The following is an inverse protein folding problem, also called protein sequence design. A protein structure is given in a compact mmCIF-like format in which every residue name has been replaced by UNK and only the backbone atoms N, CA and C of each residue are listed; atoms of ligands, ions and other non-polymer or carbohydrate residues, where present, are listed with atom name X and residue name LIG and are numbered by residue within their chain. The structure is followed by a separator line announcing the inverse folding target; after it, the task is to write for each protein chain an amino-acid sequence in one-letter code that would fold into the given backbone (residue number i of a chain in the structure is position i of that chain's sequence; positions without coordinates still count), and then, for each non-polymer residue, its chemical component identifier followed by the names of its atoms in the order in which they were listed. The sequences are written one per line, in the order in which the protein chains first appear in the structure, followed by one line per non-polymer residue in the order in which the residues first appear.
data_IF_060935345916
#
_entry.id   IF_060935345916
#
_cell.length_a   1.000
_cell.length_b   1.000
_cell.length_c   1.000
_cell.angle_alpha   90.00
_cell.angle_beta   90.00
_cell.angle_gamma   90.00
#
_symmetry.space_group_name_H-M   'P 1'
#
loop_
_entity.id
_entity.type
_entity.pdbx_description
1 polymer ?
#
# COMPACT_ATOMS: atom_id res chain seq x y z
N UNK A 1 2.17 14.66 -1.50
CA UNK A 1 1.88 13.22 -1.80
C UNK A 1 3.31 12.89 -2.57
N UNK A 2 3.83 11.77 -2.50
CA UNK A 2 5.26 11.10 -3.08
C UNK A 2 4.69 10.03 -3.70
N UNK A 3 4.61 9.99 -5.03
CA UNK A 3 4.28 8.71 -6.31
C UNK A 3 5.67 8.06 -6.57
N UNK A 4 6.23 7.09 -6.57
CA UNK A 4 7.33 6.18 -7.05
C UNK A 4 6.87 5.45 -8.52
N UNK A 5 7.80 5.34 -9.15
CA UNK A 5 7.44 4.66 -10.52
C UNK A 5 8.51 3.63 -10.31
N UNK A 6 7.70 2.42 -10.81
CA UNK A 6 8.46 1.37 -9.91
C UNK A 6 8.97 0.55 -11.33
N UNK A 7 8.36 0.53 -12.49
CA UNK A 7 8.44 -0.51 -14.00
C UNK A 7 9.17 0.65 -14.96
N UNK A 8 9.21 1.68 -14.99
CA UNK A 8 9.94 2.84 -16.18
C UNK A 8 10.09 3.93 -15.71
N UNK A 9 11.11 4.69 -16.19
CA UNK A 9 11.64 5.73 -15.93
C UNK A 9 11.35 7.23 -16.27
N UNK A 10 10.82 8.32 -15.56
CA UNK A 10 9.71 9.15 -15.32
C UNK A 10 10.39 10.05 -16.36
N UNK A 11 9.69 9.93 -17.74
CA UNK A 11 10.08 10.87 -19.00
C UNK A 11 9.04 11.99 -19.16
N UNK A 12 9.21 13.01 -19.47
CA UNK A 12 7.94 13.96 -20.08
C UNK A 12 6.79 12.92 -20.83
N UNK A 13 5.67 12.86 -20.09
CA UNK A 13 4.24 11.77 -20.87
C UNK A 13 4.43 10.50 -19.89
N UNK A 14 5.53 9.98 -19.07
CA UNK A 14 4.83 9.30 -18.20
C UNK A 14 4.63 9.40 -16.97
N UNK A 15 3.82 10.55 -16.53
CA UNK A 15 3.22 10.49 -15.36
C UNK A 15 1.82 11.71 -16.10
N UNK A 16 0.89 11.53 -15.14
CA UNK A 16 -0.47 12.65 -15.21
C UNK A 16 0.11 13.73 -14.65
N UNK A 17 -0.20 14.66 -16.23
CA UNK A 17 -0.45 16.01 -16.06
C UNK A 17 -1.84 16.48 -16.15
N UNK A 18 -1.71 17.44 -14.70
CA UNK A 18 -3.12 18.25 -15.32
C UNK A 18 -3.19 19.54 -14.99
N UNK A 19 -3.46 20.47 -15.36
CA UNK A 19 -3.52 22.09 -14.93
C UNK A 19 -4.20 21.97 -13.45
N UNK A 20 -5.17 21.25 -12.77
CA UNK A 20 -5.66 20.97 -11.48
C UNK A 20 -4.41 20.36 -10.66
N UNK A 21 -3.53 19.42 -11.06
CA UNK A 21 -2.74 18.83 -10.04
C UNK A 21 -1.15 19.72 -10.58
N UNK A 22 -1.11 19.69 -9.35
CA UNK A 22 0.84 20.74 -9.42
C UNK A 22 1.66 19.69 -8.66
N UNK A 23 2.68 19.44 -10.11
CA UNK A 23 3.70 18.79 -9.47
C UNK A 23 4.72 19.43 -8.51
N UNK A 24 4.87 19.28 -7.47
CA UNK A 24 6.30 19.79 -6.58
C UNK A 24 7.65 20.14 -7.21
N UNK A 25 7.93 18.36 -7.29
CA UNK A 25 9.37 17.70 -7.84
C UNK A 25 8.98 16.71 -8.00
N UNK A 26 10.44 16.41 -9.20
CA UNK A 26 9.80 14.83 -9.82
C UNK A 26 11.53 14.84 -9.70
N UNK A 27 12.32 13.53 -9.36
CA UNK A 27 13.50 13.21 -9.04
C UNK A 27 13.56 11.58 -10.24
N UNK A 28 14.66 11.93 -10.84
CA UNK A 28 14.77 9.93 -11.29
C UNK A 28 16.06 9.78 -10.75
N UNK A 29 16.36 8.80 -10.72
CA UNK A 29 17.58 7.89 -10.11
C UNK A 29 18.12 7.59 -11.31
N UNK A 30 19.29 7.44 -11.17
CA UNK A 30 20.21 7.27 -12.59
C UNK A 30 20.75 5.39 -13.01
N UNK A 31 19.93 4.90 -11.85
CA UNK A 31 19.80 3.72 -11.72
C UNK A 31 18.30 3.35 -10.82
N UNK A 32 17.76 1.83 -10.93
CA UNK A 32 16.76 1.08 -10.01
C UNK A 32 17.49 1.29 -8.72
N UNK A 33 16.56 1.54 -7.73
CA UNK A 33 17.56 2.11 -6.71
C UNK A 33 16.13 1.52 -5.42
N UNK A 34 16.45 0.88 -4.92
CA UNK A 34 15.72 0.30 -3.52
C UNK A 34 15.28 1.62 -2.84
N UNK A 35 13.84 1.57 -2.95
CA UNK A 35 13.06 2.82 -1.41
C UNK A 35 12.65 2.12 -0.68
N UNK A 36 12.87 2.35 0.16
CA UNK A 36 11.93 1.57 2.09
C UNK A 36 10.65 2.28 1.92
N UNK A 37 10.62 3.19 1.69
CA UNK A 37 9.04 4.44 1.32
C UNK A 37 7.94 3.33 1.21
N UNK A 38 8.51 2.67 -0.38
CA UNK A 38 7.83 1.79 -1.11
C UNK A 38 7.72 -0.07 -1.14
N UNK A 39 8.82 -0.28 -0.20
CA UNK A 39 9.62 -1.59 0.35
C UNK A 39 10.07 -1.99 -1.55
N UNK A 40 10.39 -1.58 -2.50
CA UNK A 40 10.52 -2.18 -4.01
C UNK A 40 11.62 -0.92 -4.35
N UNK A 41 12.05 -1.68 -5.28
CA UNK A 41 12.61 -0.60 -6.35
C UNK A 41 12.47 0.43 -7.07
N UNK A 42 12.47 1.09 -7.46
CA UNK A 42 11.98 2.39 -8.29
C UNK A 42 12.95 3.15 -9.05
N UNK A 43 12.68 3.68 -9.96
CA UNK A 43 12.84 4.48 -10.99
C UNK A 43 13.07 6.28 -10.40
N UNK A 44 12.27 6.36 -9.55
CA UNK A 44 12.74 7.64 -9.45
C UNK A 44 11.33 8.23 -8.59
N UNK A 45 10.82 9.32 -8.43
CA UNK A 45 9.46 9.69 -7.56
C UNK A 45 8.70 11.12 -8.14
N UNK A 46 7.86 11.53 -8.27
CA UNK A 46 7.53 12.51 -8.30
C UNK A 46 6.28 12.74 -6.81
N UNK A 47 6.73 14.39 -6.83
CA UNK A 47 5.69 14.70 -5.71
C UNK A 47 4.47 15.67 -6.26
N UNK A 48 3.52 14.93 -5.83
CA UNK A 48 2.23 16.31 -5.83
C UNK A 48 2.09 17.00 -4.89
N UNK A 49 1.24 18.03 -5.63
CA UNK A 49 0.52 19.17 -3.70
C UNK A 49 -0.49 18.08 -3.42
N UNK A 50 -1.20 17.87 -4.09
CA UNK A 50 -2.46 16.51 -3.38
C UNK A 50 -2.69 15.27 -4.47
N UNK A 51 -3.24 14.75 -3.71
CA UNK A 51 -2.86 13.31 -4.17
C UNK A 51 -3.31 13.10 -5.45
N UNK A 52 -3.04 11.92 -6.35
CA UNK A 52 -3.99 11.61 -8.01
C UNK A 52 -5.11 11.12 -7.44
N UNK A 53 -5.44 10.91 -8.60
CA UNK A 53 -7.01 10.07 -8.95
C UNK A 53 -6.58 8.67 -9.05
N UNK A 54 -6.86 7.44 -7.91
CA UNK A 54 -6.59 6.24 -8.20
C UNK A 54 -6.19 5.65 -9.66
N UNK A 55 -7.47 5.93 -10.68
CA UNK A 55 -7.60 5.69 -11.82
C UNK A 55 -5.74 6.24 -12.34
N UNK A 56 -5.41 7.55 -12.21
CA UNK A 56 -4.25 7.92 -12.50
C UNK A 56 -3.09 7.20 -12.02
N UNK A 57 -3.15 6.72 -11.13
CA UNK A 57 -2.32 6.18 -10.27
C UNK A 57 -1.86 4.56 -10.86
N UNK A 58 -2.94 4.12 -11.08
CA UNK A 58 -3.28 2.79 -11.75
C UNK A 58 -2.69 2.84 -13.28
N UNK A 59 -3.01 3.83 -13.93
CA UNK A 59 -2.61 3.70 -15.37
C UNK A 59 -0.91 4.15 -15.45
N UNK A 60 -0.63 4.67 -14.63
CA UNK A 60 0.82 5.04 -14.81
C UNK A 60 1.43 4.66 -14.37
N UNK A 61 1.45 3.24 -13.33
CA UNK A 61 1.74 2.25 -12.19
C UNK A 61 2.65 2.93 -11.59
N UNK A 62 2.18 4.07 -10.88
CA UNK A 62 2.60 4.64 -9.70
C UNK A 62 2.01 3.96 -8.54
N UNK A 63 3.15 4.06 -7.52
CA UNK A 63 2.92 3.54 -6.52
C UNK A 63 3.28 4.85 -5.05
N UNK A 64 2.15 5.03 -4.50
CA UNK A 64 1.94 6.43 -3.71
C UNK A 64 2.96 5.47 -2.14
N UNK A 65 3.20 7.01 -1.64
CA UNK A 65 3.72 6.45 -0.21
C UNK A 65 2.81 6.68 0.89
N UNK A 66 2.79 5.26 1.29
CA UNK A 66 1.40 5.52 2.24
C UNK A 66 1.42 6.80 3.16
N UNK A 67 1.00 7.95 3.54
CA UNK A 67 1.41 8.77 5.00
C UNK A 67 1.09 8.20 6.01
N UNK A 68 -0.60 7.48 5.78
CA UNK A 68 -0.98 6.84 6.68
C UNK A 68 -0.59 5.09 6.82
N UNK A 69 -0.57 4.69 7.98
CA UNK A 69 -0.43 3.84 8.11
C UNK A 69 -1.56 2.69 8.89
N UNK A 70 -3.00 2.33 8.13
CA UNK A 70 -3.80 1.57 9.61
C UNK A 70 -3.37 0.29 10.13
N UNK A 71 -3.81 0.42 11.38
CA UNK A 71 -3.24 -0.81 12.50
C UNK A 71 -4.73 -1.93 12.47
N UNK A 72 -4.74 -3.39 11.85
CA UNK A 72 -5.46 -4.23 11.80
C UNK A 72 -5.58 -5.28 12.65
N UNK A 73 -6.59 -5.54 13.58
CA UNK A 73 -6.67 -6.88 14.10
C UNK A 73 -7.10 -7.83 13.56
N UNK A 74 -6.75 -9.09 13.63
CA UNK A 74 -7.73 -10.21 12.91
C UNK A 74 -8.72 -10.65 13.52
N UNK A 75 -10.00 -10.46 12.88
CA UNK A 75 -11.52 -10.73 13.44
C UNK A 75 -11.31 -12.37 13.58
N UNK A 76 -11.37 -12.95 12.60
CA UNK A 76 -11.14 -14.33 12.60
C UNK A 76 -11.57 -14.59 10.33
N UNK A 77 -12.58 -15.72 10.32
CA UNK A 77 -12.08 -16.08 8.77
C UNK A 77 -13.95 -16.40 8.78
N UNK A 78 -13.86 -16.22 7.63
CA UNK A 78 -15.83 -15.68 6.95
C UNK A 78 -15.87 -17.59 6.55
N UNK A 79 -17.30 -16.89 5.69
CA UNK A 79 -17.72 -18.72 6.06
C UNK A 79 -16.78 -19.40 4.19
N UNK A 80 -16.14 -18.40 3.46
CA UNK A 80 -15.48 -18.64 2.52
C UNK A 80 -14.13 -18.68 2.50
N UNK A 81 -13.43 -18.71 3.62
CA UNK A 81 -12.33 -19.17 4.50
C UNK A 81 -11.12 -17.82 3.89
N UNK A 82 -11.44 -16.70 3.58
CA UNK A 82 -10.75 -15.45 3.94
C UNK A 82 -10.70 -14.99 5.14
N UNK A 83 -9.64 -14.23 5.36
CA UNK A 83 -9.58 -13.67 6.83
C UNK A 83 -9.84 -12.44 6.88
N UNK A 84 -10.46 -12.27 7.87
CA UNK A 84 -11.29 -10.80 7.51
C UNK A 84 -10.27 -9.81 9.17
N UNK A 85 -10.39 -8.50 8.75
CA UNK A 85 -9.64 -8.18 9.85
C UNK A 85 -10.12 -6.78 9.78
N UNK A 86 -10.11 -5.87 11.74
CA UNK A 86 -10.51 -5.11 12.02
C UNK A 86 -9.41 -3.69 12.17
N UNK A 87 -10.06 -2.69 11.86
CA UNK A 87 -9.25 -1.31 12.34
C UNK A 87 -9.59 -0.90 13.31
N UNK A 88 -9.00 0.16 13.84
CA UNK A 88 -9.08 1.18 14.85
C UNK A 88 -10.16 1.99 15.23
N UNK A 89 -11.18 1.92 14.33
CA UNK A 89 -12.60 2.73 14.01
C UNK A 89 -13.75 1.16 14.21
N UNK A 90 -13.04 0.23 14.27
CA UNK A 90 -14.11 -1.07 13.64
C UNK A 90 -14.90 -1.60 12.41
N UNK A 91 -13.78 -1.08 11.42
CA UNK A 91 -14.42 -1.38 10.11
C UNK A 91 -13.69 -2.76 9.89
N UNK A 92 -14.25 -3.83 8.93
CA UNK A 92 -13.47 -4.57 8.50
C UNK A 92 -13.43 -4.54 7.34
N UNK A 93 -12.02 -5.57 7.14
CA UNK A 93 -11.42 -5.44 5.70
C UNK A 93 -10.89 -7.25 5.46
N UNK A 94 -11.08 -7.40 4.11
CA UNK A 94 -10.44 -8.34 3.55
C UNK A 94 -10.12 -8.25 1.96
N UNK A 95 -8.99 -9.20 1.93
CA UNK A 95 -8.68 -9.15 0.53
C UNK A 95 -9.72 -10.19 -0.24
N UNK A 96 -9.79 -9.58 -1.70
CA UNK A 96 -10.64 -9.76 -2.91
C UNK A 96 -10.85 -11.15 -3.39
N UNK A 97 -9.26 -11.42 -3.48
CA UNK A 97 -8.96 -12.99 -3.85
C UNK A 97 -7.37 -13.31 -3.53
N UNK A 98 -7.74 -13.59 -1.86
CA UNK A 98 -6.33 -13.97 -1.63
C UNK A 98 -5.44 -15.30 -2.31
N UNK A 99 -5.01 -15.22 -2.91
CA UNK A 99 -3.90 -16.43 -3.48
C UNK A 99 -3.42 -16.71 -2.40
N UNK A 100 -2.05 -17.58 -2.50
CA UNK A 100 -0.95 -17.35 -1.06
C UNK A 100 -0.39 -16.77 -0.75
N UNK A 101 -0.74 -16.48 1.17
CA UNK A 101 0.15 -15.69 1.16
C UNK A 101 -0.30 -14.26 1.46
N UNK A 102 -1.30 -13.62 1.20
CA UNK A 102 -1.48 -12.15 0.74
C UNK A 102 -1.33 -11.54 1.86
N UNK A 103 -0.71 -11.84 3.18
CA UNK A 103 -0.37 -10.84 3.92
C UNK A 103 1.42 -10.20 3.52
N UNK A 104 2.15 -11.40 3.13
CA UNK A 104 3.21 -11.09 2.88
C UNK A 104 3.76 -10.53 1.70
N UNK A 105 2.68 -10.38 0.84
CA UNK A 105 2.50 -10.23 -0.42
C UNK A 105 2.32 -8.50 -0.30
N UNK A 106 1.77 -8.05 0.99
CA UNK A 106 1.26 -6.91 1.03
C UNK A 106 0.11 -7.02 0.04
N UNK A 107 -1.01 -7.32 -0.14
CA UNK A 107 -2.49 -7.07 -1.32
C UNK A 107 -2.61 -6.32 -0.66
N UNK A 108 -3.53 -5.64 -1.57
CA UNK A 108 -4.70 -4.75 -1.25
C UNK A 108 -5.86 -4.87 -0.30
N UNK A 109 -6.25 -4.23 0.35
CA UNK A 109 -7.54 -4.61 1.19
C UNK A 109 -8.64 -4.07 0.39
N UNK A 110 -9.89 -4.50 1.14
CA UNK A 110 -10.88 -4.01 0.80
C UNK A 110 -11.64 -4.53 1.58
N UNK A 111 -12.59 -2.99 1.70
CA UNK A 111 -13.81 -3.12 2.99
C UNK A 111 -14.93 -4.09 2.69
N UNK A 112 -15.51 -5.12 3.97
CA UNK A 112 -16.21 -5.27 3.94
C UNK A 112 -17.53 -4.90 3.68
N UNK A 113 -18.50 -4.99 2.58
CA UNK A 113 -19.86 -4.29 2.95
C UNK A 113 -20.91 -4.86 3.95
N UNK A 114 -21.54 -3.68 4.26
CA UNK A 114 -22.34 -3.85 5.17
C UNK A 114 -21.75 -3.69 7.16
N UNK A 115 -19.87 -3.61 5.97
CA UNK A 115 -19.41 -4.15 8.18
C UNK A 115 -19.34 -5.53 8.79
N UNK A 116 -20.23 -6.72 7.69
CA UNK A 116 -19.99 -8.06 7.92
C UNK A 116 -18.93 -8.86 7.81
N UNK A 117 -18.86 -10.01 8.23
CA UNK A 117 -17.62 -10.59 8.37
C UNK A 117 -17.90 -11.65 7.19
N UNK A 118 -18.98 -11.86 7.11
CA UNK A 118 -19.24 -12.47 5.39
C UNK A 118 -19.59 -11.41 4.13
N UNK A 119 -19.21 -10.04 4.56
CA UNK A 119 -19.70 -9.36 3.79
C UNK A 119 -18.49 -9.48 2.48
N UNK A 120 -19.05 -9.13 1.25
CA UNK A 120 -18.36 -9.01 0.25
C UNK A 120 -17.37 -7.84 -0.27
N UNK A 121 -16.49 -7.95 -0.40
CA UNK A 121 -15.08 -6.86 -0.56
C UNK A 121 -16.18 -5.82 -1.97
N UNK A 122 -16.44 -4.64 -1.08
CA UNK A 122 -16.79 -3.46 -1.58
C UNK A 122 -15.59 -2.37 -2.42
N UNK A 123 -15.12 -1.68 -0.98
CA UNK A 123 -14.20 -0.12 -1.78
C UNK A 123 -13.24 -0.83 -1.29
N UNK A 124 -11.91 -0.35 -2.06
CA UNK A 124 -10.28 -0.98 -1.79
C UNK A 124 -9.94 0.29 -0.61
N UNK A 125 -8.98 -0.09 0.00
CA UNK A 125 -8.03 0.81 0.56
C UNK A 125 -7.19 1.99 -0.03
N UNK A 126 -7.89 2.84 0.55
CA UNK A 126 -7.47 4.45 -0.62
C UNK A 126 -5.63 4.24 -0.66
N UNK A 127 -5.33 4.57 -1.59
CA UNK A 127 -4.47 4.47 -2.36
C UNK A 127 -3.25 5.46 -1.37
N UNK A 128 -3.65 6.30 -0.48
CA UNK A 128 -2.85 6.82 0.46
C UNK A 128 -2.30 6.11 1.61
N UNK A 129 -3.33 5.22 1.85
CA UNK A 129 -3.17 4.80 2.93
C UNK A 129 -2.75 2.85 2.92
N UNK A 130 -1.33 2.73 3.78
CA UNK A 130 -0.97 1.29 4.24
C UNK A 130 -1.82 0.63 5.50
N UNK A 131 -1.42 -0.13 5.33
CA UNK A 131 -1.99 -1.33 6.31
C UNK A 131 -0.90 -1.82 7.51
N UNK A 132 -0.61 -2.36 8.65
CA UNK A 132 -0.28 -3.07 9.45
C UNK A 132 -1.15 -4.17 10.24
N UNK A 133 -0.94 -5.41 10.10
CA UNK A 133 -1.44 -6.36 10.72
C UNK A 133 -0.57 -6.31 11.97
N UNK A 134 -2.00 -5.94 12.96
CA UNK A 134 -1.29 -6.58 14.60
C UNK A 134 -1.15 -8.14 14.78
N UNK A 135 0.38 -8.37 15.09
CA UNK A 135 0.21 -10.05 15.35
C UNK A 135 -0.41 -10.18 16.13
N UNK A 136 -1.43 -11.38 16.43
CA UNK A 136 -1.74 -11.77 17.39
C UNK A 136 -0.70 -13.43 17.76
N UNK A 137 0.30 -12.93 18.50
CA UNK A 137 1.63 -13.60 19.07
C UNK A 137 1.43 -15.17 18.62
N UNK A 138 1.96 -15.60 17.84
CA UNK A 138 2.01 -17.66 17.36
C UNK A 138 0.88 -17.66 16.13
N UNK A 139 1.00 -17.53 14.83
CA UNK A 139 1.81 -18.68 14.39
C UNK A 139 2.53 -18.56 13.10
N UNK A 140 2.98 -17.26 12.63
CA UNK A 140 4.50 -17.30 11.70
C UNK A 140 4.83 -16.27 12.31
N UNK A 141 6.43 -17.38 12.15
CA UNK A 141 7.31 -16.62 13.06
C UNK A 141 7.78 -15.20 12.52
N UNK A 142 7.60 -14.30 13.52
CA UNK A 142 8.75 -13.13 14.02
C UNK A 142 9.49 -12.36 12.75
N UNK A 143 8.95 -11.74 11.61
CA UNK A 143 9.70 -11.04 11.04
C UNK A 143 9.91 -9.97 11.76
N UNK A 144 10.58 -9.80 12.28
CA UNK A 144 11.58 -9.02 13.51
C UNK A 144 11.66 -7.54 12.76
N UNK A 145 10.72 -6.38 12.95
CA UNK A 145 10.81 -4.95 12.70
C UNK A 145 12.47 -4.65 13.11
N UNK A 146 13.82 -5.45 13.04
CA UNK A 146 14.83 -4.87 12.59
C UNK A 146 15.65 -5.51 11.69
N UNK A 147 16.02 -4.23 11.18
CA UNK A 147 17.23 -3.68 11.00
C UNK A 147 17.12 -2.31 10.89
N UNK A 148 16.70 -1.87 11.77
CA UNK A 148 16.92 -0.15 12.54
C UNK A 148 17.80 -0.16 13.55
N UNK A 149 18.99 0.35 13.19
CA UNK A 149 20.27 0.46 14.34
C UNK A 149 21.26 -0.71 14.55
N UNK A 150 22.32 -0.73 13.51
CA UNK A 150 23.32 -0.40 13.72
C UNK A 150 24.72 -0.95 12.92
N UNK A 151 25.74 -0.23 11.83
CA UNK A 151 26.31 0.55 12.87
C UNK A 151 27.09 1.81 12.23
N UNK A 152 27.00 3.36 12.85
CA UNK A 152 27.71 3.99 12.72
C UNK A 152 29.54 3.19 12.79
N UNK A 153 30.24 3.29 12.02
CA UNK A 153 31.51 3.66 12.87
C UNK A 153 32.41 3.48 11.45
#
# INVERSE_FOLDING_TARGET
MRYYSTQRTITPGSYPKSPFMKVLNIVNFDSRTYCEEIGQEAWGYIEYKTPLHPEDVAEYELMPVSDKIMNLSFVGVDSWGHRVYKDEVGRLWKYSDPGEMPEERHDRLFRASSNEPDGEPDYPLCGDMDYRIEDIGGFYGNVSQKQVRRNQE
#
